data_IF_199676252607
#
_entry.id   IF_199676252607
#
_cell.length_a   1.000
_cell.length_b   1.000
_cell.length_c   1.000
_cell.angle_alpha   90.00
_cell.angle_beta   90.00
_cell.angle_gamma   90.00
#
_symmetry.space_group_name_H-M   'P 1'
#
loop_
_entity.id
_entity.type
_entity.pdbx_description
1 polymer ?
#
# COMPACT_ATOMS: atom_id res chain seq x y z
N UNK A 1 5.91 2.84 12.70
CA UNK A 1 5.55 3.10 11.40
C UNK A 1 5.51 4.42 11.33
N UNK A 2 6.43 5.14 9.97
CA UNK A 2 5.75 6.23 9.53
C UNK A 2 4.98 6.39 8.91
N UNK A 3 4.23 7.50 8.23
CA UNK A 3 3.57 7.32 7.19
C UNK A 3 4.10 8.74 6.44
N UNK A 4 4.19 9.25 4.81
CA UNK A 4 4.28 10.24 4.36
C UNK A 4 3.54 10.40 3.18
N UNK A 5 2.78 11.49 2.74
CA UNK A 5 2.20 11.19 1.91
C UNK A 5 2.90 12.25 0.79
N UNK A 6 3.32 12.17 -0.33
CA UNK A 6 3.93 13.12 -1.35
C UNK A 6 2.97 13.65 -2.46
N UNK A 7 2.56 14.69 -2.64
CA UNK A 7 1.69 14.54 -3.61
C UNK A 7 2.34 15.96 -5.18
N UNK A 8 2.11 15.10 -6.31
CA UNK A 8 2.55 15.10 -7.41
C UNK A 8 1.58 15.42 -8.38
N UNK A 9 1.33 16.22 -8.91
CA UNK A 9 -0.08 16.66 -9.66
C UNK A 9 -1.34 15.35 -8.72
N UNK A 10 -1.99 14.56 -10.32
CA UNK A 10 -3.09 14.02 -9.54
C UNK A 10 -2.67 12.86 -8.85
N UNK A 11 -0.77 12.66 -8.36
CA UNK A 11 -0.58 11.36 -7.66
C UNK A 11 -0.14 11.46 -6.64
N UNK A 12 -0.58 10.44 -5.65
CA UNK A 12 -0.68 10.41 -4.21
C UNK A 12 0.88 9.41 -4.02
N UNK A 13 1.69 10.21 -3.44
CA UNK A 13 2.71 9.04 -3.15
C UNK A 13 2.95 8.44 -1.68
N UNK A 14 2.25 7.18 -1.25
CA UNK A 14 2.32 6.50 0.00
C UNK A 14 3.55 6.04 0.26
N UNK A 15 4.82 6.88 1.83
CA UNK A 15 5.79 6.19 1.80
C UNK A 15 5.47 5.39 3.26
N UNK A 16 5.56 4.29 3.11
CA UNK A 16 5.36 3.45 4.59
C UNK A 16 7.05 2.82 4.67
N UNK A 17 7.12 3.52 6.28
CA UNK A 17 8.59 3.06 6.77
C UNK A 17 8.40 2.07 7.97
N UNK A 18 9.16 1.55 8.48
CA UNK A 18 9.06 0.52 9.15
C UNK A 18 8.26 -0.58 9.20
N UNK A 19 7.28 -1.71 10.23
CA UNK A 19 6.74 -2.70 10.33
C UNK A 19 5.54 -2.93 9.76
N UNK A 20 4.86 -3.38 9.01
CA UNK A 20 3.52 -3.62 8.65
C UNK A 20 2.72 -4.91 9.33
N UNK A 21 2.11 -4.75 10.55
CA UNK A 21 1.28 -6.00 11.31
C UNK A 21 0.63 -5.76 11.32
N UNK A 22 -0.62 -6.24 12.32
CA UNK A 22 -1.71 -6.03 12.75
C UNK A 22 -2.21 -5.15 13.29
N UNK A 23 -1.31 -4.28 13.97
CA UNK A 23 -1.24 -3.11 14.99
C UNK A 23 -1.09 -1.86 14.10
N UNK A 24 -0.49 -1.76 13.17
CA UNK A 24 -0.44 -0.75 11.91
C UNK A 24 -1.40 -1.18 10.87
N UNK A 25 -2.08 -2.36 10.29
CA UNK A 25 -2.47 -2.39 9.06
C UNK A 25 -3.70 -1.76 9.22
N UNK A 26 -4.66 -0.88 9.95
CA UNK A 26 -5.57 -0.18 9.87
C UNK A 26 -5.57 1.51 10.09
N UNK A 27 -4.40 1.40 10.58
CA UNK A 27 -3.61 3.09 9.90
C UNK A 27 -3.21 2.98 8.38
N UNK A 28 -2.08 2.05 8.03
CA UNK A 28 -2.33 1.92 6.62
C UNK A 28 -3.30 2.07 5.81
N UNK A 29 -4.17 1.22 6.16
CA UNK A 29 -5.84 1.55 5.14
C UNK A 29 -6.52 2.80 5.28
N UNK A 30 -6.66 3.22 6.77
CA UNK A 30 -7.51 4.77 6.71
C UNK A 30 -6.39 6.03 6.24
N UNK A 31 -5.30 5.38 5.65
CA UNK A 31 -4.31 6.40 4.85
C UNK A 31 -4.46 6.19 3.33
N UNK A 32 -4.44 5.00 2.63
CA UNK A 32 -4.20 4.24 1.54
C UNK A 32 -5.52 4.55 1.15
N UNK A 33 -7.26 4.29 1.43
CA UNK A 33 -8.41 4.15 0.64
C UNK A 33 -8.78 5.22 0.57
N UNK A 34 -9.10 5.98 1.66
CA UNK A 34 -9.35 7.61 0.87
C UNK A 34 -9.21 8.32 -0.05
N UNK A 35 -7.74 8.24 -0.52
CA UNK A 35 -6.78 9.10 -1.25
C UNK A 35 -7.37 7.97 -2.66
N UNK A 36 -7.70 7.14 -2.99
CA UNK A 36 -8.32 6.32 -3.80
C UNK A 36 -9.97 6.60 -4.01
N UNK A 37 -10.26 6.75 -3.11
CA UNK A 37 -12.02 6.80 -2.73
C UNK A 37 -12.22 8.47 -3.44
N UNK A 38 -11.15 9.75 -3.18
CA UNK A 38 -10.84 11.10 -3.94
C UNK A 38 -10.51 10.75 -5.54
N UNK A 39 -10.39 9.69 -5.77
CA UNK A 39 -9.74 10.06 -7.62
C UNK A 39 -8.50 9.90 -7.67
N UNK A 40 -7.89 9.98 -6.88
CA UNK A 40 -6.31 9.49 -6.92
C UNK A 40 -5.65 9.07 -7.36
N UNK A 41 -4.69 8.74 -8.37
CA UNK A 41 -3.63 7.96 -8.32
C UNK A 41 -2.49 7.63 -7.64
N UNK A 42 -2.38 6.50 -6.80
CA UNK A 42 -1.99 6.02 -5.41
C UNK A 42 -0.70 5.54 -5.63
N UNK A 43 0.32 5.75 -5.36
CA UNK A 43 1.96 5.00 -5.32
C UNK A 43 1.76 4.74 -4.27
N UNK A 44 2.34 3.62 -3.68
CA UNK A 44 3.07 2.90 -2.64
C UNK A 44 4.40 2.98 -2.25
N UNK A 45 5.09 3.32 -1.95
CA UNK A 45 5.96 3.05 -1.65
C UNK A 45 6.87 2.24 -0.41
N UNK A 46 7.36 0.57 -0.77
CA UNK A 46 7.56 0.22 0.30
C UNK A 46 9.02 -0.45 0.39
N UNK A 47 9.90 0.74 0.19
CA UNK A 47 11.45 0.52 0.51
C UNK A 47 12.07 0.38 1.19
N UNK A 48 11.23 1.25 2.58
CA UNK A 48 11.62 1.43 3.43
C UNK A 48 11.04 0.38 4.59
N UNK A 49 10.20 -0.67 4.54
CA UNK A 49 9.14 -1.40 5.27
C UNK A 49 10.23 -2.72 5.08
N UNK A 50 10.43 -2.91 6.47
CA UNK A 50 11.56 -3.82 7.15
C UNK A 50 10.58 -5.28 7.27
N UNK A 51 9.16 -4.84 7.55
CA UNK A 51 8.45 -6.27 7.64
C UNK A 51 6.95 -6.09 6.96
N UNK A 52 6.36 -7.01 6.85
CA UNK A 52 4.80 -7.37 6.49
C UNK A 52 4.55 -8.70 6.71
N UNK A 53 3.54 -8.78 7.32
CA UNK A 53 2.49 -9.94 7.60
C UNK A 53 1.21 -10.14 6.46
N UNK A 54 0.64 -11.07 6.41
CA UNK A 54 -0.63 -11.34 5.47
C UNK A 54 -1.59 -10.08 6.13
N UNK A 55 -1.41 -9.85 6.84
CA UNK A 55 -2.61 -8.56 7.33
C UNK A 55 -2.39 -7.14 6.24
N UNK A 56 -1.04 -6.67 6.25
CA UNK A 56 -0.20 -6.28 5.30
C UNK A 56 -0.67 -6.04 3.71
N UNK A 57 -0.53 -7.48 3.24
CA UNK A 57 -1.22 -7.94 2.47
C UNK A 57 -2.20 -7.76 1.91
N UNK A 58 -3.52 -7.92 3.00
CA UNK A 58 -4.78 -7.27 2.62
C UNK A 58 -5.15 -6.08 2.58
N UNK A 59 -4.38 -4.89 2.82
CA UNK A 59 -4.35 -3.84 2.43
C UNK A 59 -4.25 -3.37 1.19
N UNK A 60 -3.11 -4.18 0.80
CA UNK A 60 -2.91 -3.99 -0.37
C UNK A 60 -4.10 -4.35 -1.65
N UNK A 61 -4.60 -5.88 -1.18
CA UNK A 61 -5.76 -6.54 -2.45
C UNK A 61 -6.70 -5.69 -2.40
N UNK A 62 -7.43 -5.02 -1.18
CA UNK A 62 -8.25 -3.88 -0.89
C UNK A 62 -8.02 -2.82 -1.80
N UNK A 63 -6.94 -2.08 -1.18
CA UNK A 63 -6.63 -0.85 -2.22
C UNK A 63 -6.62 -1.15 -3.40
N UNK A 64 -6.02 -2.03 -4.25
CA UNK A 64 -6.12 -2.82 -6.05
C UNK A 64 -7.76 -2.75 -6.04
N UNK A 65 -8.10 -3.01 -5.25
CA UNK A 65 -9.97 -3.70 -6.00
C UNK A 65 -10.28 -2.07 -5.72
N UNK A 66 -10.39 -1.50 -4.87
CA UNK A 66 -10.82 -0.14 -4.81
C UNK A 66 -10.54 0.67 -5.57
N UNK A 67 -9.24 0.31 -6.07
CA UNK A 67 -8.88 1.44 -6.94
C UNK A 67 -9.45 1.14 -8.84
N UNK A 68 -9.34 -0.21 -9.14
CA UNK A 68 -9.97 -1.22 -10.16
C UNK A 68 -11.82 -0.42 -10.18
N UNK A 69 -12.59 -0.29 -9.31
CA UNK A 69 -14.02 0.31 -9.11
C UNK A 69 -14.02 1.81 -8.87
N UNK A 70 -12.71 2.31 -8.86
CA UNK A 70 -13.26 3.93 -8.89
C UNK A 70 -12.66 4.41 -9.82
N UNK A 71 -11.80 3.24 -11.14
CA UNK A 71 -11.31 3.44 -12.57
C UNK A 71 -10.59 4.41 -12.37
N UNK A 72 -9.49 4.50 -10.59
CA UNK A 72 -8.53 5.11 -10.08
C UNK A 72 -6.83 4.34 -10.95
N UNK A 73 -5.54 4.61 -10.03
CA UNK A 73 -4.44 3.72 -10.50
C UNK A 73 -3.89 3.30 -9.18
N UNK A 74 -3.67 1.94 -9.05
CA UNK A 74 -2.51 1.82 -7.68
C UNK A 74 -1.68 1.21 -8.08
N UNK A 75 -0.33 1.25 -7.81
CA UNK A 75 0.64 0.50 -7.73
C UNK A 75 1.58 0.59 -6.63
N UNK A 76 2.22 -0.36 -6.37
CA UNK A 76 3.41 -0.75 -5.44
C UNK A 76 4.54 -0.32 -6.13
N UNK A 77 5.46 0.58 -5.13
CA UNK A 77 6.65 1.00 -5.51
C UNK A 77 7.73 0.70 -5.01
N UNK A 78 9.47 0.23 -5.33
CA UNK A 78 10.28 0.26 -5.05
C UNK A 78 10.35 -0.91 -3.89
N UNK A 79 9.74 -2.07 -3.64
CA UNK A 79 9.37 -2.96 -2.99
C UNK A 79 10.74 -3.49 -1.95
N UNK A 80 10.75 -3.28 -0.80
CA UNK A 80 11.66 -4.09 -0.28
C UNK A 80 11.62 -5.83 -0.27
N UNK A 81 12.67 -6.31 -0.39
CA UNK A 81 13.04 -7.87 0.29
C UNK A 81 12.29 -8.59 1.04
N UNK A 82 12.15 -8.25 2.02
CA UNK A 82 10.99 -8.72 3.01
C UNK A 82 9.67 -8.74 2.40
N UNK A 83 9.63 -7.74 1.97
CA UNK A 83 7.99 -7.52 1.22
C UNK A 83 7.85 -8.48 -0.24
N UNK A 84 8.84 -8.39 -0.94
CA UNK A 84 8.78 -9.03 -1.86
C UNK A 84 8.47 -10.64 -1.59
N UNK A 85 9.31 -11.00 -0.68
CA UNK A 85 9.13 -12.67 -0.08
C UNK A 85 7.52 -13.12 0.53
N UNK A 86 6.83 -12.10 1.11
CA UNK A 86 5.74 -12.07 1.17
C UNK A 86 4.17 -12.13 0.47
N UNK A 87 5.05 -10.96 -0.55
CA UNK A 87 3.71 -10.86 -1.79
C UNK A 87 4.28 -12.51 -3.13
N UNK A 88 5.04 -12.46 -2.67
CA UNK A 88 5.26 -14.14 -3.41
C UNK A 88 4.74 -14.84 -3.17
N UNK A 89 4.37 -15.00 -1.63
CA UNK A 89 4.07 -16.03 -0.95
C UNK A 89 2.13 -16.09 -0.90
N UNK A 90 1.75 -14.60 -1.50
CA UNK A 90 0.24 -14.44 -1.87
C UNK A 90 -0.02 -13.86 -3.15
N UNK A 91 1.18 -14.82 -4.11
CA UNK A 91 0.28 -14.25 -5.67
C UNK A 91 -0.52 -14.97 -5.57
N UNK A 92 -1.14 -15.93 -5.29
CA UNK A 92 -1.92 -16.68 -5.30
C UNK A 92 -3.97 -16.03 -5.50
N UNK A 93 -3.32 -14.47 -4.71
CA UNK A 93 -4.72 -13.30 -4.16
C UNK A 93 -4.79 -12.61 -4.59
N UNK A 94 -3.58 -12.18 -5.04
CA UNK A 94 -3.26 -10.65 -6.12
C UNK A 94 -3.24 -10.59 -7.36
#
# INVERSE_FOLDING_TARGET
MTFKVEDINNTKIVHLEGEIDMDVTDKARQTILPLIEAGNEVHVNLSKVSYMDSSGISVLIESKKLSEEKKTKFELKEVSKPVEKVLAMARKFL
#
